data_IF_345195925127
#
_entry.id   IF_345195925127
#
_cell.length_a   1.000
_cell.length_b   1.000
_cell.length_c   1.000
_cell.angle_alpha   90.00
_cell.angle_beta   90.00
_cell.angle_gamma   90.00
#
_symmetry.space_group_name_H-M   'P 1'
#
loop_
_entity.id
_entity.type
_entity.pdbx_description
1 polymer ?
#
# COMPACT_ATOMS: atom_id res chain seq x y z
N UNK A 1 -2.16 -6.32 8.71
CA UNK A 1 -1.44 -6.84 9.77
C UNK A 1 0.32 -5.95 10.17
N UNK A 2 0.32 -5.87 11.28
CA UNK A 2 1.08 -5.04 11.94
C UNK A 2 2.21 -6.00 12.01
N UNK A 3 3.72 -5.70 10.90
CA UNK A 3 4.69 -6.62 10.67
C UNK A 3 5.32 -6.67 12.29
N UNK A 4 5.86 -7.60 13.25
CA UNK A 4 6.53 -7.72 14.37
C UNK A 4 6.66 -8.80 14.93
N UNK A 5 7.86 -9.14 15.41
CA UNK A 5 8.56 -10.29 16.26
C UNK A 5 9.58 -9.85 16.84
N UNK A 6 8.73 -10.59 18.10
CA UNK A 6 9.32 -10.19 19.30
C UNK A 6 8.40 -10.91 20.99
N UNK A 7 8.54 -10.93 21.81
CA UNK A 7 7.99 -11.09 22.73
C UNK A 7 6.54 -10.61 22.86
N UNK A 8 4.92 -11.37 22.65
CA UNK A 8 3.86 -10.55 23.01
C UNK A 8 3.35 -11.66 22.91
N UNK A 9 2.53 -11.93 23.78
CA UNK A 9 1.33 -13.11 24.12
C UNK A 9 0.28 -13.43 22.83
N UNK A 10 0.00 -12.50 21.99
CA UNK A 10 -0.97 -12.72 20.98
C UNK A 10 -0.30 -12.25 19.82
N UNK A 11 0.60 -12.57 19.68
CA UNK A 11 1.58 -12.41 17.76
C UNK A 11 0.48 -13.61 17.25
N UNK A 12 0.27 -13.45 15.46
CA UNK A 12 -0.35 -14.25 15.05
C UNK A 12 1.17 -14.51 14.07
N UNK A 13 0.94 -15.72 13.85
CA UNK A 13 1.45 -16.49 12.39
C UNK A 13 0.64 -17.02 11.18
N UNK A 14 0.55 -16.05 10.19
CA UNK A 14 -0.21 -16.13 8.80
C UNK A 14 0.57 -16.51 8.09
N UNK A 15 0.68 -18.00 7.50
CA UNK A 15 1.42 -18.36 6.37
C UNK A 15 1.72 -17.36 5.24
N UNK A 16 0.18 -17.34 4.98
CA UNK A 16 0.19 -16.44 3.16
C UNK A 16 0.28 -15.42 3.53
N UNK A 17 0.54 -14.31 4.53
CA UNK A 17 0.91 -13.00 4.21
C UNK A 17 2.24 -12.31 4.10
N UNK A 18 2.45 -11.67 3.29
CA UNK A 18 3.88 -10.92 3.04
C UNK A 18 5.04 -11.24 4.32
N UNK A 19 4.35 -10.33 5.39
CA UNK A 19 5.53 -10.92 6.58
C UNK A 19 4.17 -12.00 7.20
N UNK A 20 5.16 -12.85 7.82
CA UNK A 20 4.43 -14.06 8.25
C UNK A 20 3.75 -13.90 9.75
N UNK A 21 5.02 -13.36 10.61
CA UNK A 21 4.37 -12.96 11.81
C UNK A 21 4.16 -11.33 11.79
N UNK A 22 3.14 -10.80 13.24
CA UNK A 22 2.87 -9.61 13.58
C UNK A 22 1.32 -9.37 14.38
N UNK A 23 1.03 -8.26 14.64
CA UNK A 23 -0.28 -7.89 15.18
C UNK A 23 -1.26 -8.13 14.34
N UNK A 24 -2.26 -9.03 14.32
CA UNK A 24 -3.20 -9.05 13.55
C UNK A 24 -4.35 -7.86 14.32
N UNK A 25 -4.84 -7.61 12.72
CA UNK A 25 -5.77 -6.27 13.08
C UNK A 25 -6.93 -6.49 12.18
N UNK A 26 -8.49 -6.76 13.17
CA UNK A 26 -9.62 -6.58 12.40
C UNK A 26 -10.20 -4.73 11.67
N UNK A 27 -10.62 -4.56 10.27
CA UNK A 27 -10.72 -3.68 9.69
C UNK A 27 -11.99 -3.75 9.07
N UNK A 28 -12.92 -2.94 9.49
CA UNK A 28 -13.95 -2.62 8.43
C UNK A 28 -13.51 -0.73 7.40
N UNK A 29 -13.94 -1.56 6.27
CA UNK A 29 -13.24 -0.08 5.18
C UNK A 29 -14.31 -0.20 3.92
N UNK A 30 -14.58 0.98 3.98
CA UNK A 30 -15.36 1.62 2.25
C UNK A 30 -14.57 0.90 0.99
N UNK A 31 -15.17 0.89 -0.43
CA UNK A 31 -15.11 0.66 -1.38
C UNK A 31 -13.16 1.65 -2.10
N UNK A 32 -13.11 2.46 -1.74
CA UNK A 32 -12.06 3.37 -1.51
C UNK A 32 -10.87 3.02 -0.48
N UNK A 33 -11.16 1.83 0.39
CA UNK A 33 -9.86 1.55 1.27
C UNK A 33 -10.40 2.36 2.39
N UNK A 34 -11.00 3.21 2.91
CA UNK A 34 -11.16 4.16 3.80
C UNK A 34 -11.22 3.42 5.02
N UNK A 35 -10.69 3.42 5.89
CA UNK A 35 -10.46 2.50 7.64
C UNK A 35 -12.13 2.94 8.25
N UNK A 36 -12.68 2.53 8.77
CA UNK A 36 -13.79 3.18 9.51
C UNK A 36 -13.41 2.54 11.02
N UNK A 37 -13.29 1.94 11.02
CA UNK A 37 -13.10 0.93 12.58
C UNK A 37 -12.08 -0.51 12.21
N UNK A 38 -11.05 -1.15 13.60
CA UNK A 38 -10.22 -1.34 13.64
C UNK A 38 -10.30 -2.10 14.95
N UNK A 39 -9.99 -3.55 14.86
CA UNK A 39 -10.08 -4.38 16.41
C UNK A 39 -8.63 -5.30 16.30
N UNK A 40 -7.77 -4.54 17.74
CA UNK A 40 -6.39 -5.29 17.53
C UNK A 40 -6.87 -7.09 18.29
N UNK A 41 -6.23 -8.04 17.63
CA UNK A 41 -6.72 -9.20 17.98
C UNK A 41 -5.89 -9.55 19.16
N UNK A 42 -6.54 -10.30 20.09
CA UNK A 42 -5.28 -10.27 21.33
C UNK A 42 -5.36 -11.86 21.86
N UNK A 43 -5.79 -12.91 20.45
CA UNK A 43 -6.10 -13.84 20.95
C UNK A 43 -7.15 -14.37 21.95
N UNK A 44 -6.75 -15.54 22.72
CA UNK A 44 -7.93 -15.75 23.78
C UNK A 44 -7.87 -14.73 24.70
N UNK A 45 -9.07 -13.23 24.91
CA UNK A 45 -9.40 -13.01 26.12
C UNK A 45 -9.27 -13.56 27.51
N UNK A 46 -9.16 -12.89 28.73
CA UNK A 46 -9.21 -13.51 29.52
C UNK A 46 -10.77 -13.59 30.56
N UNK A 47 -11.44 -13.02 29.55
CA UNK A 47 -12.92 -13.74 29.85
C UNK A 47 -13.58 -15.22 29.21
N UNK A 48 -12.80 -15.68 28.81
CA UNK A 48 -13.38 -17.02 28.23
C UNK A 48 -13.55 -16.59 27.11
N UNK A 49 -14.35 -16.28 26.96
CA UNK A 49 -15.49 -15.86 25.18
C UNK A 49 -14.23 -15.19 24.45
N UNK A 50 -13.99 -16.65 23.51
CA UNK A 50 -13.17 -16.52 22.15
C UNK A 50 -14.41 -15.04 21.43
N UNK A 51 -13.27 -14.39 21.17
CA UNK A 51 -14.30 -12.99 20.04
C UNK A 51 -14.24 -14.47 18.47
N UNK A 52 -15.43 -14.40 18.58
CA UNK A 52 -16.24 -15.43 17.26
C UNK A 52 -15.98 -14.31 15.98
N UNK A 53 -16.06 -15.23 14.90
CA UNK A 53 -16.01 -14.23 13.52
C UNK A 53 -17.37 -13.47 13.73
N UNK A 54 -18.81 -13.85 13.80
CA UNK A 54 -19.53 -13.04 13.87
C UNK A 54 -19.23 -11.79 14.74
N UNK A 55 -19.23 -12.01 16.32
CA UNK A 55 -19.00 -11.05 16.90
C UNK A 55 -18.17 -9.78 16.71
N UNK A 56 -16.70 -10.10 15.71
CA UNK A 56 -15.71 -9.36 15.51
C UNK A 56 -16.64 -8.28 14.17
N UNK A 57 -17.56 -9.40 13.56
CA UNK A 57 -17.86 -8.44 12.61
C UNK A 57 -18.90 -7.40 13.00
N UNK A 58 -19.80 -8.07 14.07
CA UNK A 58 -21.26 -7.12 14.61
C UNK A 58 -20.16 -5.60 15.08
N UNK A 59 -19.61 -6.14 15.53
CA UNK A 59 -18.81 -4.93 16.92
C UNK A 59 -18.42 -3.71 15.93
N UNK A 60 -17.42 -4.49 14.84
CA UNK A 60 -17.21 -3.44 13.63
C UNK A 60 -17.70 -2.89 13.23
N UNK A 61 -19.12 -3.45 13.02
CA UNK A 61 -20.11 -2.68 12.17
C UNK A 61 -21.09 -2.08 12.70
N UNK A 62 -20.99 -1.84 13.92
CA UNK A 62 -22.73 -1.66 15.05
C UNK A 62 -22.38 0.15 14.77
N UNK A 63 -21.81 0.68 14.26
CA UNK A 63 -22.07 2.21 14.01
C UNK A 63 -22.98 2.26 12.78
N UNK A 64 -22.72 1.14 11.90
CA UNK A 64 -23.12 1.82 10.79
C UNK A 64 -24.48 0.89 10.35
N UNK A 65 -24.76 -0.40 10.92
CA UNK A 65 -25.97 -0.52 10.72
C UNK A 65 -27.17 -0.46 11.06
N UNK A 66 -28.55 -0.54 10.56
CA UNK A 66 -30.09 -0.12 10.44
C UNK A 66 -30.63 0.55 9.80
N UNK A 67 -29.45 0.37 8.41
CA UNK A 67 -29.33 1.87 7.32
C UNK A 67 -29.11 0.99 6.03
N UNK A 68 -29.63 -0.12 5.70
CA UNK A 68 -30.04 -1.00 4.51
C UNK A 68 -28.33 -1.05 3.87
N UNK A 69 -27.38 -0.96 4.19
CA UNK A 69 -25.88 -1.30 3.98
C UNK A 69 -25.80 -2.45 3.41
N UNK A 70 -24.55 -3.00 2.96
CA UNK A 70 -24.19 -4.71 2.83
C UNK A 70 -22.70 -4.41 3.00
N UNK A 71 -22.78 -5.60 4.08
CA UNK A 71 -21.01 -5.78 4.24
C UNK A 71 -21.17 -6.80 4.10
N UNK A 72 -19.26 -6.77 2.84
CA UNK A 72 -18.34 -7.89 2.26
C UNK A 72 -18.02 -8.56 3.00
N UNK A 73 -18.01 -9.87 2.86
CA UNK A 73 -16.77 -10.83 3.79
C UNK A 73 -16.28 -12.07 3.41
N UNK A 74 -15.04 -12.66 3.67
CA UNK A 74 -14.25 -13.46 3.41
C UNK A 74 -14.50 -14.32 4.22
N UNK A 75 -14.63 -16.09 3.81
CA UNK A 75 -14.81 -17.22 4.61
C UNK A 75 -14.71 -17.33 5.46
N UNK A 76 -13.63 -16.61 6.14
CA UNK A 76 -13.49 -16.49 7.34
C UNK A 76 -14.22 -16.06 8.38
N UNK A 77 -15.53 -15.25 8.14
CA UNK A 77 -16.18 -14.16 9.15
C UNK A 77 -17.34 -14.80 8.58
N UNK A 78 -18.24 -14.87 6.94
CA UNK A 78 -19.14 -15.35 6.60
C UNK A 78 -19.50 -16.95 7.26
N UNK A 79 -21.35 -16.71 7.54
CA UNK A 79 -21.96 -17.70 8.56
C UNK A 79 -23.46 -17.68 8.15
N UNK A 80 -24.01 -18.87 8.31
CA UNK A 80 -25.82 -18.18 8.42
C UNK A 80 -26.25 -17.82 9.51
N UNK A 81 -26.26 -17.72 10.76
CA UNK A 81 -25.38 -17.22 11.81
C UNK A 81 -25.41 -15.59 12.32
N UNK A 82 -24.35 -15.26 11.26
CA UNK A 82 -23.89 -13.84 10.88
C UNK A 82 -24.96 -13.40 10.16
N UNK A 83 -25.27 -13.73 8.90
CA UNK A 83 -26.18 -13.51 7.97
C UNK A 83 -27.56 -12.92 8.78
N UNK A 84 -28.47 -13.88 9.69
CA UNK A 84 -29.65 -13.55 10.23
C UNK A 84 -29.34 -12.42 11.29
N UNK A 85 -27.48 -13.05 11.98
CA UNK A 85 -27.75 -11.08 13.16
C UNK A 85 -27.73 -9.86 12.01
N UNK A 86 -27.33 -10.21 11.00
CA UNK A 86 -27.34 -8.51 9.98
C UNK A 86 -28.34 -8.62 9.41
N UNK A 87 -29.25 -9.05 9.08
CA UNK A 87 -31.15 -9.00 8.26
C UNK A 87 -31.42 -8.35 9.63
N UNK A 88 -31.43 -8.86 11.12
CA UNK A 88 -32.24 -7.98 12.23
C UNK A 88 -31.63 -6.64 12.51
N UNK A 89 -30.54 -6.36 11.64
CA UNK A 89 -29.76 -5.02 12.11
C UNK A 89 -30.44 -4.13 10.70
N UNK A 90 -30.99 -4.47 9.89
CA UNK A 90 -31.69 -4.11 8.46
C UNK A 90 -30.10 -3.90 7.50
N UNK A 91 -29.25 -5.03 7.32
CA UNK A 91 -27.87 -4.80 7.12
C UNK A 91 -27.71 -6.21 6.12
N UNK A 92 -27.28 -6.34 5.07
CA UNK A 92 -27.09 -7.07 3.77
C UNK A 92 -25.84 -8.13 4.66
N UNK A 93 -25.80 -9.27 4.08
CA UNK A 93 -24.55 -9.76 3.88
C UNK A 93 -24.29 -10.13 2.45
N UNK A 94 -23.21 -10.23 2.00
CA UNK A 94 -22.36 -10.81 0.72
C UNK A 94 -21.25 -11.26 0.61
N UNK A 95 -20.87 -13.16 0.76
CA UNK A 95 -19.22 -13.36 1.51
C UNK A 95 -19.41 -14.87 0.97
N UNK A 96 -18.27 -15.53 0.75
CA UNK A 96 -17.86 -16.47 0.82
C UNK A 96 -18.04 -17.50 1.55
N UNK A 97 -18.11 -18.88 1.66
CA UNK A 97 -18.54 -19.88 2.25
C UNK A 97 -17.41 -20.42 2.29
N UNK A 98 -17.04 -21.35 3.76
CA UNK A 98 -15.85 -22.33 3.72
C UNK A 98 -16.99 -23.96 3.87
N UNK A 99 -16.70 -24.81 3.38
CA UNK A 99 -17.93 -26.01 2.93
C UNK A 99 -18.26 -26.35 4.28
N UNK A 100 -17.09 -26.21 5.19
CA UNK A 100 -17.56 -26.79 6.75
C UNK A 100 -18.13 -26.38 7.47
N UNK A 101 -18.47 -24.81 7.13
CA UNK A 101 -19.55 -24.07 8.08
C UNK A 101 -20.94 -24.86 8.43
N UNK A 102 -21.43 -24.46 9.72
CA UNK A 102 -22.30 -25.75 9.90
C UNK A 102 -23.87 -24.82 9.49
N UNK A 103 -24.89 -24.94 9.48
CA UNK A 103 -25.97 -24.74 8.97
C UNK A 103 -25.86 -24.68 7.34
N UNK A 104 -25.15 -24.84 6.45
CA UNK A 104 -25.14 -25.13 5.34
C UNK A 104 -26.04 -26.24 4.68
N UNK A 105 -26.82 -25.98 3.71
CA UNK A 105 -27.78 -27.18 3.05
C UNK A 105 -26.75 -28.37 2.33
N UNK A 106 -26.89 -29.77 2.76
CA UNK A 106 -26.60 -30.30 1.94
C UNK A 106 -26.67 -30.55 0.84
N UNK A 107 -27.96 -30.91 0.06
CA UNK A 107 -28.51 -30.31 -1.20
C UNK A 107 -26.90 -29.51 -2.17
N UNK A 108 -27.00 -28.31 -1.69
CA UNK A 108 -26.55 -27.23 -2.28
C UNK A 108 -24.81 -27.87 -2.33
N UNK A 109 -24.44 -28.17 -0.89
CA UNK A 109 -23.14 -28.36 -0.42
C UNK A 109 -22.38 -29.86 -1.28
N UNK A 110 -23.39 -30.79 -1.52
CA UNK A 110 -22.91 -31.87 -1.58
C UNK A 110 -23.15 -32.08 -3.32
N UNK A 111 -23.84 -31.14 -4.05
CA UNK A 111 -24.07 -31.30 -5.36
C UNK A 111 -22.77 -31.61 -6.53
N UNK A 112 -23.02 -31.92 -7.91
CA UNK A 112 -22.13 -32.50 -8.75
C UNK A 112 -21.95 -31.99 -9.74
N UNK A 113 -21.40 -30.74 -9.90
CA UNK A 113 -21.63 -29.64 -11.11
C UNK A 113 -20.43 -29.32 -12.24
N UNK A 114 -21.01 -29.48 -13.06
CA UNK A 114 -20.40 -29.08 -14.52
C UNK A 114 -19.61 -27.87 -14.61
N UNK A 115 -18.49 -27.29 -15.15
CA UNK A 115 -18.44 -26.39 -14.85
C UNK A 115 -18.84 -24.62 -15.84
N UNK A 116 -19.35 -23.64 -15.01
CA UNK A 116 -20.26 -22.67 -15.46
C UNK A 116 -21.66 -22.95 -14.30
N UNK A 117 -22.36 -23.97 -14.02
CA UNK A 117 -23.26 -24.93 -13.71
C UNK A 117 -23.80 -23.59 -12.07
N UNK A 118 -24.55 -23.52 -11.83
CA UNK A 118 -25.31 -23.22 -10.47
C UNK A 118 -26.17 -24.01 -9.98
N UNK A 119 -26.39 -24.36 -8.25
CA UNK A 119 -27.38 -24.40 -7.80
C UNK A 119 -27.04 -23.59 -6.47
N UNK A 120 -28.61 -23.61 -5.89
CA UNK A 120 -28.99 -22.25 -4.69
C UNK A 120 -29.90 -23.04 -4.00
N UNK A 121 -30.01 -22.13 -2.56
CA UNK A 121 -31.45 -22.47 -2.13
C UNK A 121 -31.05 -21.22 -1.52
N UNK A 122 -32.33 -20.51 -1.10
CA UNK A 122 -32.96 -19.15 -0.36
C UNK A 122 -33.95 -19.73 0.75
N UNK A 123 -33.62 -19.96 2.57
CA UNK A 123 -34.88 -19.90 3.19
C UNK A 123 -35.65 -18.95 3.20
N UNK A 124 -36.83 -18.71 4.15
CA UNK A 124 -37.92 -17.81 4.38
C UNK A 124 -37.03 -16.59 5.02
N UNK A 125 -36.43 -16.23 5.28
CA UNK A 125 -35.33 -15.22 5.57
C UNK A 125 -34.54 -14.67 4.49
N UNK A 126 -34.59 -14.99 3.72
CA UNK A 126 -34.16 -13.94 2.77
C UNK A 126 -32.23 -14.56 2.37
N UNK A 127 -31.72 -15.59 3.20
CA UNK A 127 -30.49 -15.88 2.71
C UNK A 127 -30.56 -16.71 1.79
N UNK A 128 -29.97 -16.31 0.66
CA UNK A 128 -29.58 -16.89 -0.34
C UNK A 128 -28.13 -17.80 -0.29
N UNK A 129 -27.90 -19.05 -0.42
CA UNK A 129 -26.52 -20.24 -0.47
C UNK A 129 -26.90 -20.43 -1.62
N UNK A 130 -25.30 -20.76 -2.46
CA UNK A 130 -25.13 -20.99 -3.48
C UNK A 130 -24.38 -21.48 -3.70
N UNK A 131 -23.92 -22.44 -4.60
CA UNK A 131 -22.44 -23.16 -4.99
C UNK A 131 -22.36 -23.14 -6.24
N UNK A 132 -20.99 -22.88 -6.87
CA UNK A 132 -21.25 -22.57 -8.11
C UNK A 132 -19.91 -22.65 -8.67
N UNK A 133 -19.22 -23.42 -9.99
CA UNK A 133 -18.43 -24.13 -10.47
C UNK A 133 -17.81 -23.51 -11.28
N UNK A 134 -16.68 -22.96 -11.14
CA UNK A 134 -15.21 -22.43 -11.87
C UNK A 134 -14.52 -23.50 -12.86
N UNK A 135 -12.76 -22.62 -12.24
CA UNK A 135 -12.19 -24.11 -11.98
C UNK A 135 -12.11 -24.68 -10.72
N UNK A 136 -12.95 -24.48 -10.12
CA UNK A 136 -13.03 -25.01 -8.80
C UNK A 136 -14.44 -24.05 -8.12
N UNK A 137 -14.87 -25.30 -6.89
CA UNK A 137 -16.56 -24.81 -6.37
C UNK A 137 -15.89 -23.41 -5.46
N UNK A 138 -17.21 -22.71 -5.68
CA UNK A 138 -16.81 -21.55 -5.09
C UNK A 138 -18.58 -21.55 -3.92
N UNK A 139 -18.40 -21.72 -2.79
CA UNK A 139 -20.06 -21.13 -2.44
C UNK A 139 -19.60 -19.92 -1.73
N UNK A 140 -21.05 -19.63 -1.45
CA UNK A 140 -21.09 -17.96 -1.09
C UNK A 140 -22.38 -18.05 -0.77
N UNK A 141 -22.48 -17.13 -0.16
CA UNK A 141 -23.89 -16.49 0.74
C UNK A 141 -24.20 -14.85 0.73
N UNK A 142 -25.02 -14.78 0.28
CA UNK A 142 -26.22 -13.22 0.52
C UNK A 142 -26.96 -13.06 1.27
N UNK A 143 -27.55 -11.92 1.29
CA UNK A 143 -28.89 -11.88 1.97
C UNK A 143 -29.53 -10.74 1.01
N UNK A 144 -29.25 -10.08 -0.16
CA UNK A 144 -29.18 -9.04 -0.49
C UNK A 144 -29.61 -9.67 -2.59
N UNK A 145 -29.18 -10.88 -3.10
CA UNK A 145 -28.99 -10.91 -4.34
C UNK A 145 -29.95 -12.19 -4.56
N UNK A 146 -30.85 -12.06 -5.64
CA UNK A 146 -31.46 -13.24 -6.11
C UNK A 146 -30.77 -14.27 -6.53
N UNK A 147 -31.36 -15.21 -7.50
CA UNK A 147 -30.35 -16.27 -8.11
C UNK A 147 -30.47 -15.98 -9.31
N UNK A 148 -29.15 -15.76 -10.23
CA UNK A 148 -28.95 -15.33 -11.35
C UNK A 148 -27.44 -14.98 -11.83
N UNK A 149 -27.46 -14.81 -12.84
CA UNK A 149 -26.17 -14.45 -13.58
C UNK A 149 -26.01 -13.51 -14.35
N UNK A 150 -24.70 -13.02 -14.74
CA UNK A 150 -24.40 -11.66 -15.47
C UNK A 150 -23.10 -11.53 -16.11
N UNK A 151 -23.14 -10.98 -17.20
CA UNK A 151 -22.29 -11.43 -17.82
C UNK A 151 -20.86 -10.36 -17.48
N UNK A 152 -19.74 -10.76 -17.19
CA UNK A 152 -18.94 -9.77 -17.04
C UNK A 152 -17.95 -10.13 -18.14
N UNK A 153 -16.71 -8.39 -18.13
CA UNK A 153 -15.86 -8.86 -18.65
C UNK A 153 -14.32 -9.00 -18.22
N UNK A 154 -13.72 -10.26 -18.81
CA UNK A 154 -12.38 -10.98 -17.81
C UNK A 154 -11.67 -9.82 -17.69
N UNK A 155 -10.95 -9.66 -16.43
CA UNK A 155 -9.83 -8.59 -16.14
C UNK A 155 -8.52 -9.35 -16.62
N UNK A 156 -8.31 -10.53 -17.13
CA UNK A 156 -6.97 -11.08 -17.72
C UNK A 156 -7.02 -10.49 -19.48
N UNK A 157 -8.45 -10.47 -19.89
CA UNK A 157 -8.83 -10.21 -21.13
C UNK A 157 -9.79 -10.17 -21.85
N UNK A 158 -9.44 -8.71 -21.78
CA UNK A 158 -11.04 -7.58 -22.15
C UNK A 158 -11.60 -7.97 -23.46
N UNK A 159 -10.82 -8.80 -24.33
CA UNK A 159 -12.08 -8.99 -25.27
C UNK A 159 -12.84 -10.25 -25.01
N UNK A 160 -12.76 -11.18 -23.66
CA UNK A 160 -13.27 -12.02 -23.45
C UNK A 160 -14.59 -12.13 -21.85
N UNK A 161 -15.89 -11.99 -22.49
CA UNK A 161 -16.78 -12.05 -21.93
C UNK A 161 -17.58 -13.27 -20.83
N UNK A 162 -17.61 -13.17 -19.70
CA UNK A 162 -17.64 -14.90 -18.81
C UNK A 162 -18.73 -14.45 -17.95
N UNK A 163 -20.11 -15.48 -18.31
CA UNK A 163 -20.99 -15.70 -17.14
C UNK A 163 -20.70 -15.84 -15.80
N UNK A 164 -21.06 -15.17 -15.11
CA UNK A 164 -21.05 -15.56 -13.73
C UNK A 164 -22.21 -15.15 -13.20
N UNK A 165 -22.25 -16.20 -11.74
CA UNK A 165 -23.61 -15.92 -10.50
C UNK A 165 -23.54 -14.13 -10.22
N UNK A 166 -24.56 -13.63 -10.45
CA UNK A 166 -24.39 -12.05 -9.86
C UNK A 166 -24.13 -11.64 -8.31
N UNK A 167 -24.30 -12.74 -7.44
CA UNK A 167 -23.96 -12.96 -6.09
C UNK A 167 -22.19 -12.56 -6.45
N UNK A 168 -21.52 -13.73 -7.66
CA UNK A 168 -19.94 -13.66 -6.95
C UNK A 168 -19.34 -12.38 -8.36
N UNK A 169 -20.46 -12.10 -8.87
CA UNK A 169 -19.41 -10.74 -9.48
C UNK A 169 -19.52 -9.48 -8.56
N UNK A 170 -21.01 -9.00 -7.82
CA UNK A 170 -20.43 -8.14 -6.37
C UNK A 170 -19.50 -8.15 -5.35
N UNK A 171 -19.75 -9.35 -5.36
CA UNK A 171 -19.01 -9.92 -4.47
C UNK A 171 -17.16 -9.74 -4.95
N UNK A 172 -16.97 -9.90 -6.11
CA UNK A 172 -15.71 -9.53 -6.27
C UNK A 172 -15.24 -8.24 -6.97
N UNK A 173 -16.19 -7.59 -6.91
CA UNK A 173 -16.45 -5.90 -6.99
C UNK A 173 -15.59 -5.45 -5.59
N UNK A 174 -16.11 -5.92 -4.59
CA UNK A 174 -16.05 -5.20 -3.06
C UNK A 174 -14.71 -5.64 -2.48
N UNK A 175 -14.74 -7.31 -2.61
CA UNK A 175 -13.51 -7.98 -1.96
C UNK A 175 -12.53 -7.19 -1.75
N UNK A 176 -11.92 -6.63 -2.03
CA UNK A 176 -10.63 -5.76 -2.35
C UNK A 176 -10.12 -4.67 -1.37
N UNK A 177 -11.31 -3.75 -1.08
CA UNK A 177 -11.52 -2.76 -0.07
C UNK A 177 -10.20 -2.81 0.88
N UNK A 178 -10.19 -3.75 1.65
CA UNK A 178 -9.15 -3.84 2.42
C UNK A 178 -7.97 -4.26 2.53
N UNK A 179 -8.05 -4.70 0.93
CA UNK A 179 -6.17 -4.93 0.47
C UNK A 179 -6.02 -3.96 -0.43
N UNK A 180 -6.54 -2.65 -0.56
CA UNK A 180 -6.62 -1.41 -0.85
C UNK A 180 -5.70 -0.35 0.03
N UNK A 181 -6.38 -0.42 0.89
CA UNK A 181 -6.08 0.24 1.92
C UNK A 181 -4.49 -0.73 3.15
N UNK A 182 -4.42 -1.92 2.79
CA UNK A 182 -3.26 -2.20 3.20
C UNK A 182 -1.96 -1.98 2.05
N UNK A 183 -2.79 -1.72 0.90
CA UNK A 183 -1.75 -1.97 -0.78
C UNK A 183 -1.33 0.05 -0.33
N UNK A 184 -2.04 1.12 0.03
CA UNK A 184 -1.82 2.07 0.50
C UNK A 184 -0.94 2.68 1.81
N UNK A 185 -1.23 1.70 2.49
CA UNK A 185 -0.47 1.85 3.71
C UNK A 185 1.18 1.08 3.93
N UNK A 186 1.05 0.34 3.09
CA UNK A 186 2.49 -0.32 2.67
C UNK A 186 4.00 0.87 1.87
N UNK A 187 3.48 2.20 1.35
CA UNK A 187 4.15 2.44 0.29
C UNK A 187 4.66 3.61 1.13
N UNK A 188 5.68 4.27 1.51
CA UNK A 188 6.75 4.57 1.79
C UNK A 188 6.38 4.88 3.88
N UNK A 189 6.59 3.71 4.47
CA UNK A 189 5.50 2.73 6.24
C UNK A 189 6.90 3.44 6.89
N UNK A 190 6.76 4.59 7.34
CA UNK A 190 8.14 4.67 8.51
C UNK A 190 8.47 3.27 9.69
N UNK A 191 7.55 2.51 9.81
CA UNK A 191 8.12 1.29 10.83
C UNK A 191 9.46 0.86 10.79
N UNK A 192 10.03 0.71 11.86
CA UNK A 192 11.49 0.13 11.77
C UNK A 192 11.22 -0.86 12.84
N UNK A 193 12.73 -1.53 12.66
CA UNK A 193 12.82 -2.77 13.44
C UNK A 193 12.84 -2.79 14.94
N UNK A 194 13.84 -1.64 15.48
CA UNK A 194 14.23 -1.62 17.00
C UNK A 194 12.78 -1.32 17.85
N UNK A 195 11.68 -1.68 17.46
CA UNK A 195 10.84 -0.30 18.64
C UNK A 195 9.96 -1.18 19.31
N UNK A 196 9.45 -0.87 20.25
CA UNK A 196 8.18 -1.98 21.25
C UNK A 196 7.25 -1.98 20.23
N UNK A 197 6.62 -2.93 20.62
CA UNK A 197 5.17 -3.54 19.97
C UNK A 197 4.18 -2.68 19.81
N UNK A 198 3.66 -2.40 21.20
CA UNK A 198 2.99 -0.60 21.07
C UNK A 198 3.18 0.27 20.40
N UNK A 199 4.29 0.83 20.61
CA UNK A 199 5.10 1.51 19.59
C UNK A 199 5.25 1.97 17.86
N UNK A 200 5.56 0.52 17.56
CA UNK A 200 4.94 0.13 16.08
C UNK A 200 3.21 -0.23 16.08
N UNK A 201 2.70 -0.28 16.49
CA UNK A 201 1.29 -0.36 16.54
C UNK A 201 0.63 1.09 16.58
N UNK A 202 1.40 1.82 17.11
CA UNK A 202 0.49 3.08 16.98
C UNK A 202 1.36 3.61 15.83
N UNK A 203 2.63 3.67 15.66
CA UNK A 203 3.22 3.86 13.90
C UNK A 203 2.10 3.36 13.33
N UNK A 204 2.05 2.53 12.83
CA UNK A 204 0.79 2.01 11.89
C UNK A 204 -0.35 2.26 12.27
N UNK A 205 -1.32 2.47 12.86
CA UNK A 205 -2.72 3.66 13.67
C UNK A 205 -2.38 5.23 12.24
N UNK A 206 -1.19 5.46 13.18
CA UNK A 206 -0.85 7.16 13.12
C UNK A 206 -0.43 7.81 11.53
N UNK A 207 0.54 6.58 11.38
CA UNK A 207 1.31 7.10 9.79
C UNK A 207 0.99 6.59 8.88
N UNK A 208 0.69 4.90 9.21
CA UNK A 208 -0.17 4.03 7.92
C UNK A 208 -1.69 4.71 8.12
N UNK A 209 -2.72 3.91 8.68
CA UNK A 209 -3.88 4.15 8.76
C UNK A 209 -4.58 5.50 8.83
N UNK A 210 -4.38 6.42 9.45
CA UNK A 210 -4.92 7.69 9.56
C UNK A 210 -4.43 8.49 7.81
N UNK A 211 -2.83 8.11 8.09
CA UNK A 211 -2.72 9.18 6.69
C UNK A 211 -3.30 8.87 5.51
N UNK A 212 -3.28 7.36 5.00
CA UNK A 212 -4.41 6.94 4.44
C UNK A 212 -5.60 7.46 4.04
N UNK A 213 -6.09 7.27 4.96
CA UNK A 213 -7.73 7.89 5.28
C UNK A 213 -7.56 9.18 5.22
N UNK A 214 -6.63 10.11 5.69
CA UNK A 214 -6.54 11.57 5.25
C UNK A 214 -6.60 11.95 3.96
N UNK A 215 -5.71 10.61 3.21
CA UNK A 215 -5.58 11.03 1.75
C UNK A 215 -6.53 10.72 0.98
N UNK A 216 -7.26 9.57 1.08
CA UNK A 216 -8.97 9.38 0.57
C UNK A 216 -9.42 10.86 0.55
N UNK A 217 -9.83 11.15 1.95
CA UNK A 217 -10.46 12.75 1.96
C UNK A 217 -10.06 13.68 1.18
N UNK A 218 -9.01 13.74 1.40
CA UNK A 218 -8.20 14.64 0.26
C UNK A 218 -8.22 14.21 -1.09
N UNK A 219 -7.99 13.60 -1.66
CA UNK A 219 -8.53 13.38 -2.68
C UNK A 219 -9.97 13.26 -3.62
N UNK A 220 -10.59 12.72 -2.85
CA UNK A 220 -12.28 13.26 -2.97
C UNK A 220 -12.72 14.64 -3.08
N UNK A 221 -11.83 15.42 -2.01
CA UNK A 221 -12.18 16.77 -1.88
C UNK A 221 -11.65 17.38 -3.24
N UNK A 222 -10.57 16.97 -3.38
CA UNK A 222 -9.66 17.71 -4.35
C UNK A 222 -10.02 17.77 -5.62
N UNK A 223 -10.90 16.65 -5.81
CA UNK A 223 -11.51 15.65 -7.17
C UNK A 223 -10.07 15.22 -7.90
N UNK A 224 -9.00 14.40 -7.18
CA UNK A 224 -7.70 14.13 -7.75
C UNK A 224 -7.95 12.84 -8.55
N UNK A 225 -7.32 12.52 -9.20
CA UNK A 225 -7.03 11.10 -9.82
C UNK A 225 -5.52 10.29 -9.36
N UNK A 226 -5.57 9.37 -8.85
CA UNK A 226 -4.75 8.61 -8.54
C UNK A 226 -3.42 8.36 -9.42
N UNK A 227 -3.79 8.91 -10.52
CA UNK A 227 -2.59 8.63 -11.64
C UNK A 227 -1.92 10.14 -11.27
N UNK A 228 -2.08 11.29 -11.08
CA UNK A 228 -1.90 12.39 -10.99
C UNK A 228 -1.13 12.35 -9.48
N UNK A 229 -1.63 12.05 -8.66
CA UNK A 229 -1.46 12.59 -7.07
C UNK A 229 -1.46 10.80 -6.43
N UNK A 230 -0.16 10.55 -6.08
CA UNK A 230 -0.34 9.41 -5.29
C UNK A 230 0.07 9.85 -3.40
N UNK A 231 -0.12 8.62 -2.67
CA UNK A 231 -0.02 8.34 -1.47
C UNK A 231 1.64 8.95 -1.21
N UNK A 232 2.34 8.80 -1.93
CA UNK A 232 4.28 8.86 -1.60
C UNK A 232 3.81 10.31 -1.80
N UNK A 233 3.40 11.13 -2.80
CA UNK A 233 3.16 12.39 -3.43
C UNK A 233 2.55 13.25 -1.79
N UNK A 234 1.20 12.67 -1.29
CA UNK A 234 0.58 13.26 -0.28
C UNK A 234 1.66 12.85 1.39
N UNK A 235 2.00 11.95 1.22
CA UNK A 235 3.02 11.94 2.57
C UNK A 235 4.52 13.44 2.45
N UNK A 236 4.97 12.85 1.65
CA UNK A 236 6.17 13.84 0.82
C UNK A 236 5.36 15.45 1.43
N UNK A 237 4.32 15.77 0.72
CA UNK A 237 4.05 17.43 0.97
C UNK A 237 3.37 16.89 2.65
N UNK A 238 2.95 16.22 3.14
CA UNK A 238 2.50 16.31 4.68
C UNK A 238 4.12 16.59 5.40
N UNK A 239 4.88 15.74 4.96
CA UNK A 239 6.23 15.76 5.84
C UNK A 239 7.03 17.09 6.05
N UNK A 240 6.61 18.25 4.85
CA UNK A 240 7.13 19.07 4.12
C UNK A 240 6.42 20.33 5.02
N UNK A 241 5.33 20.15 4.97
CA UNK A 241 4.28 21.17 5.85
C UNK A 241 4.57 20.55 6.82
N UNK A 242 4.40 19.77 7.90
CA UNK A 242 4.67 18.98 9.18
C UNK A 242 6.05 19.85 9.85
N UNK A 243 7.47 19.80 8.82
CA UNK A 243 8.60 20.33 9.06
C UNK A 243 8.68 21.80 9.40
N UNK A 244 7.44 22.33 8.56
CA UNK A 244 8.14 23.75 7.76
C UNK A 244 8.52 24.11 6.68
N UNK A 245 8.47 23.31 6.47
CA UNK A 245 9.48 23.61 4.63
C UNK A 245 8.64 23.75 3.76
N UNK A 246 7.92 25.32 3.93
CA UNK A 246 7.53 25.52 2.71
C UNK A 246 8.19 26.33 1.59
N UNK A 247 7.51 25.49 0.39
CA UNK A 247 8.36 26.32 -1.08
C UNK A 247 8.43 27.69 -1.14
N UNK A 248 8.24 28.34 -0.32
CA UNK A 248 8.22 29.78 -0.46
C UNK A 248 9.96 30.04 0.56
N UNK A 249 10.43 29.07 0.65
CA UNK A 249 11.76 30.01 1.02
C UNK A 249 12.73 30.25 -0.35
N UNK A 250 12.17 31.27 -0.40
CA UNK A 250 13.20 31.69 -1.88
C UNK A 250 13.99 33.02 -1.38
N UNK A 251 13.77 33.34 0.21
CA UNK A 251 14.20 33.58 1.15
C UNK A 251 15.63 32.74 1.87
N UNK A 252 16.95 32.31 0.93
CA UNK A 252 18.08 31.80 1.64
C UNK A 252 18.34 32.38 3.30
N UNK A 253 17.50 32.18 3.79
CA UNK A 253 17.92 32.58 5.04
C UNK A 253 18.90 31.42 5.54
N UNK A 254 20.43 31.35 5.57
CA UNK A 254 21.43 31.07 5.77
C UNK A 254 21.40 30.49 7.35
N UNK A 255 20.70 28.49 7.25
CA UNK A 255 21.69 28.02 8.19
C UNK A 255 22.74 28.21 8.04
N UNK A 256 23.72 28.52 9.62
CA UNK A 256 24.95 28.36 9.03
C UNK A 256 25.57 27.28 8.62
N UNK A 257 25.40 27.10 7.37
CA UNK A 257 26.25 25.73 6.37
C UNK A 257 27.74 26.04 7.13
N UNK A 258 28.08 25.11 7.60
CA UNK A 258 29.44 24.84 8.04
C UNK A 258 30.24 24.63 6.52
N UNK A 259 31.07 26.19 6.76
CA UNK A 259 31.59 26.16 5.33
C UNK A 259 32.95 25.48 5.14
N UNK A 260 32.33 24.21 4.82
CA UNK A 260 32.56 23.22 3.77
C UNK A 260 34.57 23.83 3.04
N UNK A 261 35.65 23.76 3.44
CA UNK A 261 36.79 24.56 2.88
C UNK A 261 37.05 22.99 1.76
N UNK A 262 36.49 23.55 0.95
CA UNK A 262 36.69 22.75 -0.25
C UNK A 262 38.53 22.73 -0.52
N UNK A 263 39.05 21.30 -0.65
CA UNK A 263 40.45 21.35 -0.60
C UNK A 263 40.67 20.84 -2.30
N UNK A 264 41.39 21.77 -3.39
CA UNK A 264 41.71 21.43 -4.33
C UNK A 264 43.15 20.71 -4.12
N UNK A 265 43.59 19.95 -4.90
CA UNK A 265 44.29 18.54 -4.80
C UNK A 265 44.60 18.22 -6.23
N UNK A 266 45.88 17.45 -6.03
CA UNK A 266 45.88 16.32 -7.31
C UNK A 266 45.36 14.84 -6.79
N UNK A 267 44.60 13.87 -8.04
CA UNK A 267 43.96 12.78 -7.52
C UNK A 267 45.69 12.03 -7.33
N UNK A 268 44.87 11.18 -6.58
CA UNK A 268 45.74 9.97 -6.07
C UNK A 268 45.47 8.74 -6.80
N UNK A 269 44.79 8.53 -7.95
CA UNK A 269 44.33 7.21 -8.62
C UNK A 269 46.40 7.55 -9.39
N UNK A 270 46.48 6.80 -9.90
CA UNK A 270 47.70 6.40 -10.57
C UNK A 270 47.26 5.35 -11.45
N UNK A 271 47.78 4.98 -12.84
CA UNK A 271 47.74 3.77 -13.95
C UNK A 271 48.49 2.47 -13.84
N UNK A 272 48.52 1.15 -14.04
CA UNK A 272 49.90 0.14 -13.78
C UNK A 272 50.98 0.88 -13.63
N UNK A 273 51.49 1.92 -14.61
CA UNK A 273 52.82 2.55 -13.96
C UNK A 273 53.10 3.83 -13.40
N UNK A 274 52.55 3.72 -12.25
CA UNK A 274 52.71 4.72 -11.20
C UNK A 274 52.28 6.06 -11.67
N UNK A 275 51.86 6.26 -13.05
CA UNK A 275 51.36 7.61 -13.65
C UNK A 275 50.49 8.33 -13.30
N UNK A 276 49.83 9.26 -12.74
CA UNK A 276 48.41 9.90 -12.46
C UNK A 276 47.53 9.90 -13.14
N UNK A 277 46.73 9.37 -13.25
CA UNK A 277 45.54 9.12 -14.49
C UNK A 277 44.81 10.31 -14.55
N UNK A 278 44.46 11.06 -15.68
CA UNK A 278 44.21 12.45 -16.18
C UNK A 278 42.84 12.33 -16.74
N UNK A 279 42.10 12.34 -16.15
CA UNK A 279 40.64 13.11 -16.88
C UNK A 279 39.94 14.04 -16.90
N UNK A 280 38.90 14.27 -17.78
CA UNK A 280 38.58 15.37 -18.13
C UNK A 280 37.75 16.07 -17.18
N UNK A 281 38.03 17.27 -17.29
CA UNK A 281 37.69 18.60 -16.13
C UNK A 281 35.78 18.46 -16.81
N UNK A 282 35.00 18.35 -15.41
CA UNK A 282 33.73 17.70 -15.35
C UNK A 282 32.81 18.90 -16.01
N UNK A 283 33.15 20.68 -15.28
CA UNK A 283 32.61 21.32 -15.65
C UNK A 283 32.73 21.54 -16.95
N UNK A 284 34.17 21.92 -17.76
CA UNK A 284 34.63 22.11 -18.93
C UNK A 284 33.92 21.53 -20.24
N UNK A 285 34.05 19.99 -19.44
CA UNK A 285 32.82 19.29 -20.69
C UNK A 285 31.51 19.54 -20.58
N UNK A 286 30.83 20.17 -18.95
CA UNK A 286 29.47 20.34 -19.50
C UNK A 286 29.89 21.74 -20.15
N UNK A 287 30.33 22.92 -20.08
CA UNK A 287 30.56 24.30 -20.66
C UNK A 287 30.32 24.32 -22.22
N UNK A 288 31.19 23.08 -22.53
CA UNK A 288 30.94 22.50 -23.81
C UNK A 288 30.24 21.79 -24.77
N UNK A 289 29.25 20.87 -23.89
CA UNK A 289 28.07 20.81 -24.29
C UNK A 289 27.10 21.12 -24.28
N UNK A 290 26.64 22.68 -23.02
CA UNK A 290 26.18 23.54 -23.14
C UNK A 290 25.92 24.33 -24.06
N UNK A 291 27.36 24.58 -24.96
CA UNK A 291 27.33 25.35 -26.28
C UNK A 291 27.25 24.75 -27.68
N UNK A 292 26.67 23.47 -27.61
CA UNK A 292 26.29 22.91 -28.24
C UNK A 292 27.12 22.04 -29.18
N UNK A 293 28.25 21.87 -28.76
CA UNK A 293 29.20 20.82 -29.14
C UNK A 293 28.53 19.29 -29.14
N UNK A 294 29.16 18.55 -30.21
CA UNK A 294 28.60 17.31 -30.18
C UNK A 294 29.35 16.72 -28.64
N UNK A 295 29.36 14.67 -28.29
CA UNK A 295 29.55 14.54 -27.30
C UNK A 295 31.20 14.36 -27.70
N UNK A 296 31.49 13.94 -28.84
CA UNK A 296 33.20 13.52 -29.55
C UNK A 296 34.03 15.17 -29.53
N UNK A 297 33.53 16.13 -29.53
CA UNK A 297 34.13 17.27 -30.03
C UNK A 297 33.94 18.39 -28.40
N UNK A 298 33.09 18.34 -27.85
CA UNK A 298 33.27 18.81 -26.32
C UNK A 298 34.18 17.66 -25.70
N UNK A 299 34.41 16.59 -25.88
CA UNK A 299 35.32 15.77 -24.94
C UNK A 299 36.42 16.14 -26.11
N UNK A 300 36.86 15.71 -27.29
CA UNK A 300 37.82 15.92 -27.61
C UNK A 300 38.99 17.64 -26.89
N UNK A 301 37.80 18.51 -26.94
CA UNK A 301 37.70 20.03 -26.83
C UNK A 301 38.67 20.28 -25.17
N UNK A 302 37.80 19.14 -24.32
CA UNK A 302 37.79 19.36 -22.75
C UNK A 302 39.17 18.96 -22.26
N UNK A 303 39.93 19.92 -21.73
CA UNK A 303 41.27 19.87 -20.80
C UNK A 303 41.07 18.31 -20.09
N UNK A 304 41.97 17.48 -20.44
CA UNK A 304 42.13 16.55 -19.10
C UNK A 304 43.67 16.63 -17.90
N UNK A 305 42.69 16.86 -16.48
CA UNK A 305 43.34 17.26 -15.35
C UNK A 305 43.66 15.63 -14.35
N UNK A 306 43.96 15.98 -13.75
CA UNK A 306 44.67 15.10 -12.39
C UNK A 306 44.30 15.86 -11.46
N UNK A 307 43.98 16.89 -11.34
CA UNK A 307 43.22 17.54 -10.40
C UNK A 307 41.68 17.30 -10.03
N UNK A 308 41.39 16.95 -8.17
CA UNK A 308 40.01 17.10 -8.15
C UNK A 308 39.98 18.03 -6.42
N UNK A 309 38.32 18.19 -6.54
CA UNK A 309 37.55 18.34 -5.42
C UNK A 309 37.88 17.42 -4.11
N UNK A 310 38.15 16.94 -3.17
CA UNK A 310 38.56 16.01 -2.25
C UNK A 310 37.47 15.98 -1.53
N UNK A 311 36.85 17.04 -1.11
CA UNK A 311 35.36 17.54 -0.36
C UNK A 311 33.93 17.02 -0.94
N UNK A 312 34.02 17.20 -2.67
CA UNK A 312 32.67 17.20 -2.99
C UNK A 312 32.47 15.85 -3.42
N UNK A 313 30.97 15.13 -2.64
CA UNK A 313 30.49 14.13 -2.68
C UNK A 313 30.96 12.91 -3.99
N UNK A 314 31.36 13.06 -5.01
CA UNK A 314 31.55 12.96 -5.93
C UNK A 314 33.25 12.89 -6.22
N UNK A 315 34.05 13.68 -5.50
CA UNK A 315 35.78 13.95 -5.99
C UNK A 315 35.64 13.97 -7.47
N UNK A 316 35.11 15.03 -7.93
CA UNK A 316 34.75 14.94 -9.48
C UNK A 316 36.30 16.07 -10.06
N UNK A 317 36.91 14.97 -11.07
CA UNK A 317 38.23 16.02 -11.82
C UNK A 317 37.84 17.04 -12.32
N UNK A 318 38.77 18.24 -11.91
CA UNK A 318 37.97 19.73 -12.46
C UNK A 318 39.66 20.40 -12.18
N UNK A 319 39.43 21.27 -12.91
CA UNK A 319 40.67 22.35 -13.57
C UNK A 319 41.02 23.75 -12.22
N UNK A 320 42.29 24.02 -12.10
CA UNK A 320 41.98 25.17 -11.31
C UNK A 320 41.10 26.32 -11.88
N UNK A 321 40.50 27.10 -12.84
CA UNK A 321 39.96 27.60 -13.35
C UNK A 321 38.36 27.37 -12.52
N UNK A 322 37.56 26.18 -12.99
CA UNK A 322 36.51 25.92 -12.65
C UNK A 322 36.62 25.72 -11.35
N UNK A 323 37.19 25.07 -10.55
CA UNK A 323 37.41 24.75 -9.10
C UNK A 323 37.75 26.40 -8.63
N UNK A 324 38.25 27.55 -8.88
CA UNK A 324 38.11 28.66 -8.82
C UNK A 324 36.55 29.35 -8.79
N UNK A 325 35.64 29.09 -9.64
CA UNK A 325 34.70 29.68 -10.36
C UNK A 325 33.62 29.22 -8.95
N UNK A 326 33.88 27.67 -8.79
CA UNK A 326 32.89 27.11 -7.92
C UNK A 326 32.80 27.13 -6.45
N UNK A 327 33.67 27.03 -6.21
CA UNK A 327 34.82 26.59 -5.03
C UNK A 327 35.45 27.95 -4.26
N UNK A 328 35.53 29.02 -4.71
CA UNK A 328 36.69 30.16 -4.53
C UNK A 328 35.67 31.70 -4.35
N UNK A 329 34.90 31.79 -5.89
CA UNK A 329 33.49 32.99 -5.79
C UNK A 329 32.07 32.72 -4.82
N UNK A 330 32.58 32.56 -3.54
CA UNK A 330 31.43 32.30 -2.56
C UNK A 330 31.92 33.51 -1.50
N UNK A 331 32.66 34.41 -1.54
CA UNK A 331 33.04 35.85 -0.86
C UNK A 331 33.30 36.97 -1.94
N UNK A 332 32.13 37.63 -2.21
CA UNK A 332 31.31 38.06 -1.44
C UNK A 332 29.71 37.55 -1.64
#
# INVERSE_FOLDING_TARGET
MVAFRGRIKFMQYIPGKRHKYGIKLFKVCDDDGYTYDLIVYEGKNSSGQTNTPTNVVMKLCQPYLGVGRSVVTDNYYTSVDLAQQLLQNDTHLIGTLRRNRKGLPKKVVQEKLNKGEMIALENNDGILILKWKDKRDVLALSTKHSVGFVTVTSKRNRNKKVMKPTLIADYNKHKCSIDLSDQMASYANPARRSIRWFQKLAIELLFSTAVTNAFIIYKTHKQLSSKKYTITDFRENLCLQMLGITSSSNSVGSLPRRQIQHKFSKSTLTDHRGRLIRRRCIHCYKKNRDAGLSAKEARDQTKKVNTVCLECPTKPSVCGQCYAEIHIQINP
#
